data_IF_986225737947
#
_entry.id   IF_986225737947
#
_cell.length_a   1.000
_cell.length_b   1.000
_cell.length_c   1.000
_cell.angle_alpha   90.00
_cell.angle_beta   90.00
_cell.angle_gamma   90.00
#
_symmetry.space_group_name_H-M   'P 1'
#
loop_
_entity.id
_entity.type
_entity.pdbx_description
1 polymer ?
#
# COMPACT_ATOMS: atom_id res chain seq x y z
N UNK A 1 0.94 29.47 55.51
CA UNK A 1 0.93 28.23 54.45
C UNK A 1 0.16 28.83 53.06
N UNK A 2 0.90 30.07 52.27
CA UNK A 2 0.90 30.50 51.01
C UNK A 2 1.86 30.72 50.00
N UNK A 3 3.26 30.57 50.04
CA UNK A 3 4.31 30.53 49.69
C UNK A 3 4.72 29.68 48.53
N UNK A 4 4.36 28.08 48.56
CA UNK A 4 4.42 27.00 48.19
C UNK A 4 3.60 26.66 47.21
N UNK A 5 2.52 27.14 46.48
CA UNK A 5 1.90 26.96 45.42
C UNK A 5 2.00 27.92 44.54
N UNK A 6 2.79 29.16 44.08
CA UNK A 6 3.57 29.96 43.11
C UNK A 6 4.58 29.29 42.58
N UNK A 7 5.81 28.79 42.87
CA UNK A 7 6.22 28.23 42.12
C UNK A 7 6.58 26.85 41.27
N UNK A 8 5.76 26.16 41.13
CA UNK A 8 4.98 25.03 40.40
C UNK A 8 4.33 25.74 39.24
N UNK A 9 3.64 26.99 39.00
CA UNK A 9 2.89 27.06 37.97
C UNK A 9 3.95 28.02 37.14
N UNK A 10 4.83 28.80 37.41
CA UNK A 10 5.84 29.52 37.00
C UNK A 10 6.54 28.74 36.04
N UNK A 11 6.85 27.51 36.70
CA UNK A 11 7.83 26.16 36.11
C UNK A 11 7.49 25.61 34.89
N UNK A 12 6.18 25.59 34.75
CA UNK A 12 5.52 24.78 33.00
C UNK A 12 4.96 26.23 32.29
N UNK A 13 4.82 27.48 32.78
CA UNK A 13 4.66 28.54 31.62
C UNK A 13 6.16 28.52 31.15
N UNK A 14 7.27 28.23 31.97
CA UNK A 14 8.62 28.77 31.32
C UNK A 14 8.99 28.15 30.27
N UNK A 15 8.62 26.54 30.57
CA UNK A 15 8.93 25.50 29.75
C UNK A 15 7.94 25.51 28.46
N UNK A 16 6.87 25.82 28.45
CA UNK A 16 6.03 26.35 27.15
C UNK A 16 6.55 27.12 26.15
N UNK A 17 7.02 27.77 27.02
CA UNK A 17 7.72 29.50 25.78
C UNK A 17 8.62 29.11 25.58
N UNK A 18 9.80 27.89 26.01
CA UNK A 18 11.29 27.50 25.68
C UNK A 18 11.04 26.63 24.37
N UNK A 19 9.77 25.66 24.28
CA UNK A 19 9.51 24.80 23.33
C UNK A 19 8.93 25.61 22.28
N UNK A 20 8.43 26.62 21.98
CA UNK A 20 7.55 27.33 20.53
C UNK A 20 8.80 28.81 20.50
N UNK A 21 9.73 29.05 20.73
CA UNK A 21 10.67 29.62 20.25
C UNK A 21 11.77 28.29 19.18
N UNK A 22 11.86 27.39 19.53
CA UNK A 22 12.84 26.71 18.96
C UNK A 22 11.87 26.53 17.45
N UNK A 23 11.14 27.41 17.18
CA UNK A 23 10.40 26.45 15.73
C UNK A 23 10.21 27.87 14.55
N UNK A 24 10.97 29.01 14.55
CA UNK A 24 10.70 30.06 13.56
C UNK A 24 12.29 30.19 13.23
N UNK A 25 12.78 29.96 12.24
CA UNK A 25 13.90 30.41 11.39
C UNK A 25 13.68 29.79 10.06
N UNK A 26 12.33 30.20 9.36
CA UNK A 26 12.78 30.33 7.96
C UNK A 26 13.11 31.59 7.93
N UNK A 27 14.46 31.54 6.79
CA UNK A 27 14.98 32.43 6.41
C UNK A 27 14.28 32.77 4.87
N UNK A 28 13.69 34.22 5.30
CA UNK A 28 13.73 34.52 4.02
C UNK A 28 14.31 35.45 3.17
N UNK A 29 15.16 34.80 2.16
CA UNK A 29 15.58 35.40 1.24
C UNK A 29 14.87 36.39 0.56
N UNK A 30 15.16 37.95 0.77
CA UNK A 30 15.18 38.88 -0.02
C UNK A 30 15.92 38.73 -1.60
N UNK A 31 15.53 38.63 -2.86
CA UNK A 31 16.19 38.52 -4.06
C UNK A 31 15.70 39.68 -4.63
N UNK A 32 16.72 41.17 -4.39
CA UNK A 32 16.44 42.12 -5.32
C UNK A 32 16.85 42.03 -6.40
N UNK A 33 16.81 41.80 -7.63
CA UNK A 33 16.95 41.24 -9.07
C UNK A 33 17.53 43.02 -9.83
N UNK A 34 17.75 43.81 -9.31
CA UNK A 34 18.49 45.15 -9.88
C UNK A 34 18.20 46.68 -8.99
N UNK A 35 19.41 47.36 -8.78
CA UNK A 35 19.37 48.36 -8.57
C UNK A 35 19.35 49.32 -10.05
N UNK A 36 18.24 50.50 -10.19
CA UNK A 36 18.63 50.94 -11.75
C UNK A 36 19.31 51.58 -11.67
N UNK A 37 20.42 51.17 -12.07
CA UNK A 37 22.15 52.27 -12.51
C UNK A 37 23.31 51.88 -13.00
N UNK A 38 23.09 50.49 -11.99
CA UNK A 38 24.39 49.32 -12.65
C UNK A 38 24.66 48.69 -13.36
N UNK A 39 25.98 49.28 -14.40
CA UNK A 39 26.20 48.50 -15.52
C UNK A 39 28.03 47.97 -15.51
N UNK A 40 27.89 46.38 -14.85
CA UNK A 40 29.40 45.64 -14.57
C UNK A 40 29.65 45.40 -15.92
N UNK A 41 31.04 46.29 -15.65
CA UNK A 41 31.84 46.33 -17.47
C UNK A 41 32.61 44.79 -17.15
N UNK A 42 32.52 44.01 -18.12
CA UNK A 42 33.07 42.90 -18.40
C UNK A 42 33.91 42.17 -18.55
N UNK A 43 34.80 41.59 -17.26
CA UNK A 43 35.49 41.00 -16.59
C UNK A 43 36.23 39.86 -18.12
N UNK A 44 37.09 40.00 -18.67
CA UNK A 44 37.45 38.80 -19.68
C UNK A 44 38.38 37.86 -18.35
N UNK A 45 37.70 36.71 -18.19
CA UNK A 45 38.52 35.77 -17.51
C UNK A 45 39.44 34.85 -18.50
N UNK A 46 40.56 35.04 -18.32
CA UNK A 46 41.40 33.91 -18.55
C UNK A 46 41.21 32.54 -18.40
N UNK A 47 40.83 31.31 -18.55
CA UNK A 47 40.62 30.29 -18.05
C UNK A 47 42.65 29.56 -17.84
N UNK A 48 42.76 29.23 -17.10
CA UNK A 48 43.60 28.55 -16.97
C UNK A 48 43.47 27.02 -17.01
N UNK A 49 44.28 25.88 -17.27
CA UNK A 49 43.87 24.80 -17.65
C UNK A 49 43.80 23.76 -16.54
N UNK A 50 42.46 23.77 -15.99
CA UNK A 50 42.04 22.76 -14.81
C UNK A 50 43.02 21.59 -14.27
N UNK A 51 44.00 21.80 -12.93
CA UNK A 51 44.77 20.48 -12.37
C UNK A 51 43.64 19.52 -12.47
N UNK A 52 44.14 18.28 -12.95
CA UNK A 52 43.49 16.91 -12.99
C UNK A 52 43.11 16.41 -11.37
N UNK A 53 41.62 16.20 -11.02
CA UNK A 53 41.98 15.66 -9.74
C UNK A 53 42.24 14.29 -9.53
N UNK A 54 43.10 14.13 -8.57
CA UNK A 54 43.29 12.78 -8.23
C UNK A 54 43.15 12.01 -6.95
N UNK A 55 42.05 12.95 -6.50
CA UNK A 55 41.28 11.98 -5.35
C UNK A 55 40.57 10.87 -5.31
N UNK A 56 40.19 10.36 -4.66
CA UNK A 56 39.51 9.17 -4.35
C UNK A 56 38.17 9.61 -5.51
N UNK A 57 37.70 8.61 -6.11
CA UNK A 57 36.37 8.79 -7.16
C UNK A 57 35.01 9.66 -6.97
N UNK A 58 34.80 9.14 -5.66
CA UNK A 58 33.67 9.72 -4.80
C UNK A 58 34.00 10.93 -4.49
N UNK A 59 34.59 11.98 -4.76
CA UNK A 59 34.66 13.55 -4.76
C UNK A 59 35.66 14.03 -5.70
N UNK A 60 35.43 13.53 -6.68
CA UNK A 60 35.81 14.11 -8.25
C UNK A 60 34.94 15.12 -8.40
N UNK A 61 35.29 16.59 -8.29
CA UNK A 61 34.44 18.10 -8.59
C UNK A 61 33.29 17.95 -10.06
N UNK A 62 34.25 16.81 -11.15
CA UNK A 62 33.86 16.75 -12.65
C UNK A 62 31.78 16.99 -12.80
N UNK A 63 31.67 17.58 -13.28
CA UNK A 63 29.89 17.85 -13.27
C UNK A 63 29.97 17.02 -14.69
N UNK A 64 29.15 15.80 -14.91
CA UNK A 64 28.94 14.87 -16.18
C UNK A 64 28.11 15.98 -17.21
N UNK A 65 28.63 16.31 -17.98
CA UNK A 65 27.74 16.81 -18.95
C UNK A 65 26.70 16.32 -19.53
N UNK A 66 25.19 16.10 -19.44
CA UNK A 66 24.27 15.40 -20.11
C UNK A 66 24.32 15.53 -21.53
N UNK A 67 24.09 14.23 -22.10
CA UNK A 67 24.25 14.08 -23.76
C UNK A 67 22.43 14.65 -23.68
N UNK A 68 22.64 15.68 -25.11
CA UNK A 68 21.31 16.13 -25.29
C UNK A 68 20.32 15.01 -25.96
N UNK A 69 18.73 15.60 -25.32
CA UNK A 69 18.06 14.26 -25.66
C UNK A 69 18.14 14.20 -26.94
N UNK A 70 18.28 12.85 -27.05
CA UNK A 70 18.09 12.17 -28.46
C UNK A 70 16.83 12.90 -29.17
N UNK A 71 16.63 13.26 -30.46
CA UNK A 71 15.95 13.99 -31.03
C UNK A 71 15.00 12.88 -32.23
N UNK A 72 14.12 13.37 -32.81
CA UNK A 72 12.89 12.26 -33.80
C UNK A 72 12.34 11.24 -33.48
N UNK A 73 12.42 11.00 -32.11
CA UNK A 73 11.59 10.09 -31.39
C UNK A 73 9.97 10.06 -31.30
N UNK A 74 9.22 9.56 -32.17
CA UNK A 74 7.58 9.27 -32.25
C UNK A 74 7.31 9.92 -31.08
N UNK A 75 6.65 11.22 -30.50
CA UNK A 75 6.03 11.76 -29.40
C UNK A 75 4.44 11.65 -29.07
N UNK A 76 3.76 11.02 -30.62
CA UNK A 76 2.76 10.22 -30.75
C UNK A 76 2.47 8.98 -31.28
N UNK A 77 1.81 7.91 -30.79
CA UNK A 77 1.83 6.77 -31.54
C UNK A 77 0.17 6.82 -31.61
N UNK A 78 -0.04 6.51 -32.63
CA UNK A 78 -1.39 5.99 -33.01
C UNK A 78 -1.76 5.04 -32.88
N UNK A 79 -2.26 4.75 -32.01
CA UNK A 79 -2.52 3.61 -31.37
C UNK A 79 -4.42 3.39 -31.91
N UNK A 80 -4.04 2.05 -32.83
CA UNK A 80 -5.69 1.77 -33.63
C UNK A 80 -6.17 0.57 -33.07
N UNK A 81 -7.31 0.60 -32.15
CA UNK A 81 -8.01 -0.76 -32.25
C UNK A 81 -8.52 -1.12 -33.09
N UNK A 82 -7.36 -2.42 -33.79
CA UNK A 82 -8.23 -3.15 -35.06
C UNK A 82 -9.05 -4.16 -34.13
N UNK A 83 -10.08 -3.97 -34.76
CA UNK A 83 -11.32 -5.27 -34.57
C UNK A 83 -10.64 -6.20 -35.26
N UNK A 84 -10.31 -7.09 -34.66
CA UNK A 84 -10.20 -8.81 -35.05
C UNK A 84 -8.78 -9.67 -34.48
N UNK A 85 -7.86 -9.80 -35.22
CA UNK A 85 -6.48 -11.04 -34.68
C UNK A 85 -5.50 -9.67 -34.22
N UNK A 86 -4.77 -9.67 -33.36
CA UNK A 86 -4.18 -8.72 -33.01
C UNK A 86 -2.32 -9.10 -33.71
N UNK A 87 -2.10 -7.99 -34.21
CA UNK A 87 -1.15 -7.75 -35.55
C UNK A 87 -0.11 -8.70 -35.22
N UNK A 88 0.52 -9.17 -36.37
CA UNK A 88 1.92 -10.17 -35.54
C UNK A 88 3.00 -9.32 -35.34
N UNK A 89 3.56 -10.02 -33.81
CA UNK A 89 4.47 -9.45 -32.93
C UNK A 89 3.58 -8.66 -31.36
N UNK A 90 2.08 -8.34 -31.93
CA UNK A 90 1.69 -8.78 -30.59
C UNK A 90 2.21 -9.07 -29.16
N UNK A 91 2.21 -8.69 -27.73
CA UNK A 91 1.86 -9.41 -26.55
C UNK A 91 1.06 -10.65 -26.54
N UNK A 92 1.28 -11.57 -25.61
CA UNK A 92 0.06 -12.83 -25.41
C UNK A 92 -1.04 -12.15 -24.87
N UNK A 93 -2.29 -12.57 -26.02
CA UNK A 93 -3.91 -12.36 -25.31
C UNK A 93 -3.98 -12.17 -23.72
N UNK A 94 -4.01 -11.02 -23.31
CA UNK A 94 -4.67 -10.95 -21.94
C UNK A 94 -6.29 -11.13 -21.49
N UNK A 95 -6.52 -12.04 -20.49
CA UNK A 95 -8.28 -11.78 -20.02
C UNK A 95 -8.29 -10.64 -19.53
N UNK A 96 -9.74 -10.65 -20.34
CA UNK A 96 -10.42 -9.21 -19.28
C UNK A 96 -10.24 -8.97 -17.88
N UNK A 97 -10.25 -10.22 -16.93
CA UNK A 97 -10.27 -10.26 -15.91
C UNK A 97 -8.89 -10.66 -15.25
N UNK A 98 -7.76 -10.16 -16.05
CA UNK A 98 -6.47 -10.19 -15.25
C UNK A 98 -6.57 -9.44 -14.22
N UNK A 99 -7.04 -8.37 -13.72
CA UNK A 99 -7.13 -7.45 -12.78
C UNK A 99 -7.58 -8.14 -11.74
N UNK A 100 -7.03 -8.46 -10.45
CA UNK A 100 -7.52 -9.01 -9.77
C UNK A 100 -7.11 -8.36 -8.35
N UNK A 101 -7.28 -8.58 -6.82
CA UNK A 101 -6.86 -8.38 -6.16
C UNK A 101 -7.15 -9.30 -4.95
N UNK A 102 -6.52 -8.95 -3.27
CA UNK A 102 -6.21 -9.76 -2.32
C UNK A 102 -7.10 -9.31 -1.19
N UNK A 103 -7.68 -10.12 -0.52
CA UNK A 103 -8.26 -9.71 0.67
C UNK A 103 -7.41 -10.77 2.07
N UNK A 104 -7.27 -9.91 3.05
CA UNK A 104 -6.01 -10.82 3.95
C UNK A 104 -7.41 -11.15 4.99
N UNK A 105 -6.82 -12.79 4.97
CA UNK A 105 -8.04 -13.43 5.85
C UNK A 105 -8.69 -12.80 6.95
N UNK A 106 -7.61 -11.96 7.85
CA UNK A 106 -7.57 -11.39 9.10
C UNK A 106 -9.19 -10.56 9.08
N UNK A 107 -9.81 -10.03 8.07
CA UNK A 107 -10.33 -9.28 7.68
C UNK A 107 -11.28 -9.48 6.70
N UNK A 108 -11.68 -10.81 6.58
CA UNK A 108 -12.56 -11.35 5.16
C UNK A 108 -13.93 -10.85 5.94
N UNK A 109 -14.39 -11.17 7.25
CA UNK A 109 -15.20 -10.49 7.93
C UNK A 109 -16.08 -8.85 7.48
N UNK A 110 -15.03 -8.35 7.56
CA UNK A 110 -15.43 -6.88 7.38
C UNK A 110 -15.38 -6.56 5.70
N UNK A 111 -14.85 -7.07 5.01
CA UNK A 111 -15.17 -6.94 3.88
C UNK A 111 -16.71 -7.33 2.98
N UNK A 112 -16.70 -9.57 3.26
CA UNK A 112 -17.64 -9.70 2.78
C UNK A 112 -18.56 -9.93 3.41
N UNK A 113 -18.87 -9.83 4.78
CA UNK A 113 -19.79 -10.29 5.63
C UNK A 113 -19.61 -10.63 6.69
N UNK A 114 -20.76 -10.62 7.54
CA UNK A 114 -20.19 -11.39 9.09
C UNK A 114 -21.35 -12.68 9.02
N UNK A 115 -21.69 -13.06 8.07
CA UNK A 115 -22.20 -14.26 8.39
C UNK A 115 -22.78 -14.89 6.72
N UNK A 116 -23.19 -16.02 6.00
CA UNK A 116 -23.36 -16.16 4.91
C UNK A 116 -24.74 -15.79 4.46
N UNK A 117 -25.88 -15.69 5.82
CA UNK A 117 -26.84 -14.62 5.82
C UNK A 117 -27.00 -12.85 5.76
N UNK A 118 -25.68 -12.33 6.23
CA UNK A 118 -25.36 -10.68 6.11
C UNK A 118 -24.08 -10.52 5.80
N UNK A 119 -24.46 -10.57 4.39
CA UNK A 119 -23.45 -10.16 3.09
C UNK A 119 -23.21 -8.63 3.00
N UNK A 120 -22.07 -8.17 2.36
CA UNK A 120 -21.76 -6.55 2.73
C UNK A 120 -21.93 -5.80 1.34
N UNK A 121 -23.16 -5.28 1.52
CA UNK A 121 -23.31 -4.77 0.34
C UNK A 121 -23.00 -3.47 -0.51
N UNK A 122 -22.11 -2.78 0.10
CA UNK A 122 -21.27 -1.58 -0.73
C UNK A 122 -19.85 -2.90 -1.52
N UNK A 123 -19.94 -4.09 -0.61
CA UNK A 123 -18.80 -4.86 -1.61
C UNK A 123 -19.12 -5.53 -2.43
N UNK A 124 -20.69 -5.92 -2.80
CA UNK A 124 -21.54 -6.58 -3.50
C UNK A 124 -21.21 -5.47 -4.86
N UNK A 125 -21.57 -4.10 -4.48
CA UNK A 125 -22.02 -2.95 -5.75
C UNK A 125 -20.84 -2.50 -6.06
N UNK A 126 -19.68 -2.78 -5.20
CA UNK A 126 -17.97 -2.22 -6.24
C UNK A 126 -17.99 -3.82 -7.05
N UNK A 127 -18.07 -5.13 -6.75
CA UNK A 127 -17.71 -6.15 -7.70
C UNK A 127 -19.03 -6.44 -8.88
N UNK A 128 -20.29 -5.81 -8.47
CA UNK A 128 -21.18 -5.71 -9.69
C UNK A 128 -20.68 -4.57 -10.90
N UNK A 129 -20.03 -3.47 -10.45
CA UNK A 129 -19.29 -2.60 -11.17
C UNK A 129 -17.96 -2.84 -11.94
N UNK A 130 -17.40 -4.13 -10.80
CA UNK A 130 -15.98 -4.09 -11.90
C UNK A 130 -16.32 -5.81 -12.50
N UNK A 131 -17.18 -5.99 -12.10
CA UNK A 131 -17.77 -7.55 -13.33
C UNK A 131 -18.24 -7.05 -14.59
N UNK A 132 -19.33 -5.87 -14.22
CA UNK A 132 -19.81 -5.17 -15.67
C UNK A 132 -18.46 -4.76 -16.71
N UNK A 133 -17.48 -4.13 -16.34
CA UNK A 133 -15.84 -3.33 -16.81
C UNK A 133 -15.19 -4.77 -17.58
N UNK A 134 -15.15 -5.87 -16.57
CA UNK A 134 -14.08 -6.72 -16.97
C UNK A 134 -14.70 -7.83 -17.43
N UNK A 135 -16.00 -8.30 -16.95
CA UNK A 135 -16.70 -10.07 -17.42
C UNK A 135 -16.69 -10.51 -16.22
N UNK A 136 -15.29 -10.40 -15.43
CA UNK A 136 -15.30 -11.28 -14.02
C UNK A 136 -14.16 -10.62 -13.38
N UNK A 137 -14.76 -11.07 -11.49
CA UNK A 137 -13.46 -10.71 -10.71
C UNK A 137 -12.70 -11.71 -10.62
N UNK A 138 -11.19 -11.10 -9.85
CA UNK A 138 -10.21 -12.89 -9.77
C UNK A 138 -10.21 -12.21 -8.05
N UNK A 139 -10.90 -13.06 -6.81
CA UNK A 139 -10.23 -12.38 -5.52
C UNK A 139 -8.99 -13.65 -4.75
N UNK A 140 -8.42 -13.58 -4.16
CA UNK A 140 -7.23 -14.01 -3.40
C UNK A 140 -7.54 -13.56 -1.86
N UNK A 141 -8.49 -14.48 -0.98
CA UNK A 141 -8.33 -14.81 0.09
C UNK A 141 -6.81 -15.89 0.95
N UNK A 142 -6.22 -14.94 1.47
CA UNK A 142 -5.44 -15.56 2.40
C UNK A 142 -4.27 -14.49 3.23
N UNK A 143 -2.88 -14.77 3.02
CA UNK A 143 -2.09 -13.33 3.60
C UNK A 143 -0.97 -14.16 5.10
N UNK A 144 -0.82 -12.94 5.78
CA UNK A 144 0.59 -14.00 6.89
C UNK A 144 -0.18 -14.75 7.69
N UNK A 145 -1.81 -14.38 8.29
CA UNK A 145 -2.03 -15.25 8.81
C UNK A 145 -3.49 -16.28 7.95
N UNK A 146 -3.01 -16.43 7.21
CA UNK A 146 -3.41 -18.26 6.36
C UNK A 146 -2.91 -19.17 6.69
N UNK A 147 -1.17 -19.25 7.02
CA UNK A 147 -0.19 -19.86 8.11
C UNK A 147 -1.32 -20.77 9.01
N UNK A 148 -1.53 -20.04 9.62
CA UNK A 148 -2.08 -20.21 11.13
C UNK A 148 -3.45 -20.43 11.15
N UNK A 149 -4.46 -20.02 10.17
CA UNK A 149 -5.66 -20.39 9.72
C UNK A 149 -6.27 -21.61 9.94
N UNK A 150 -7.46 -22.32 10.95
CA UNK A 150 -7.94 -23.15 11.21
C UNK A 150 -9.38 -23.11 10.48
N UNK A 151 -9.81 -24.27 9.96
CA UNK A 151 -11.27 -24.31 9.75
C UNK A 151 -12.20 -25.12 10.97
N UNK A 152 -12.71 -24.26 11.46
CA UNK A 152 -13.31 -24.91 12.93
C UNK A 152 -15.27 -24.90 12.43
N UNK A 153 -15.93 -25.79 13.42
CA UNK A 153 -17.39 -26.08 13.01
C UNK A 153 -17.71 -24.92 14.00
N UNK A 154 -17.55 -24.20 14.98
CA UNK A 154 -17.50 -23.31 15.98
C UNK A 154 -16.49 -22.42 16.46
N UNK A 155 -16.77 -21.51 16.34
CA UNK A 155 -16.17 -20.53 16.93
C UNK A 155 -16.38 -20.13 18.76
N UNK A 156 -15.34 -19.95 19.85
CA UNK A 156 -15.74 -20.28 21.23
C UNK A 156 -16.41 -18.41 21.10
N UNK A 157 -16.68 -17.34 20.10
CA UNK A 157 -17.32 -16.25 20.14
C UNK A 157 -18.45 -16.00 19.45
N UNK A 158 -18.95 -17.44 18.73
CA UNK A 158 -19.62 -17.48 17.77
C UNK A 158 -19.98 -16.68 16.24
N UNK A 159 -19.04 -15.58 15.80
CA UNK A 159 -18.57 -15.11 15.28
C UNK A 159 -17.73 -15.91 14.08
N UNK A 160 -17.83 -15.29 12.58
CA UNK A 160 -17.67 -16.10 11.80
C UNK A 160 -15.71 -16.16 11.37
N UNK A 161 -14.77 -15.10 12.38
CA UNK A 161 -13.41 -15.54 12.56
C UNK A 161 -13.22 -14.72 13.67
N UNK A 162 -12.25 -16.12 14.41
CA UNK A 162 -11.44 -15.51 15.73
C UNK A 162 -10.27 -15.19 15.96
N UNK A 163 -9.81 -14.95 16.49
CA UNK A 163 -7.92 -14.54 16.83
C UNK A 163 -7.65 -15.65 18.16
N UNK A 164 -7.10 -16.60 18.46
CA UNK A 164 -6.37 -16.74 19.20
C UNK A 164 -5.19 -16.34 19.41
N UNK A 165 -5.10 -15.17 20.94
CA UNK A 165 -4.39 -14.53 20.82
C UNK A 165 -3.26 -15.45 22.14
N UNK A 166 -4.07 -16.29 22.63
CA UNK A 166 -3.38 -17.10 23.55
C UNK A 166 -2.07 -18.13 23.21
N UNK A 167 -2.31 -17.92 21.49
CA UNK A 167 -1.13 -19.24 20.95
C UNK A 167 -1.05 -18.24 19.42
N UNK A 168 -0.14 -17.60 20.01
CA UNK A 168 0.52 -17.03 18.86
C UNK A 168 1.88 -17.46 18.35
N UNK A 169 1.94 -18.08 16.96
CA UNK A 169 3.03 -18.50 16.51
C UNK A 169 3.49 -17.55 15.32
N UNK A 170 4.75 -18.05 15.33
CA UNK A 170 5.84 -17.56 14.05
C UNK A 170 6.50 -16.04 14.38
N UNK A 171 7.58 -15.50 13.37
CA UNK A 171 8.32 -14.13 13.48
C UNK A 171 7.66 -13.11 14.18
N UNK A 172 6.31 -13.21 13.49
CA UNK A 172 5.54 -11.98 13.51
C UNK A 172 4.48 -11.79 14.90
N UNK A 173 4.57 -12.81 15.72
CA UNK A 173 3.59 -13.38 16.75
C UNK A 173 2.06 -13.14 15.96
N UNK A 174 1.87 -13.70 15.13
CA UNK A 174 0.94 -13.94 14.37
C UNK A 174 -0.16 -14.64 14.91
N UNK A 175 -1.70 -14.27 15.82
CA UNK A 175 -2.59 -15.21 16.25
C UNK A 175 -2.96 -16.08 15.26
N UNK A 176 -3.13 -17.05 15.37
CA UNK A 176 -3.82 -18.03 14.75
C UNK A 176 -5.42 -17.91 14.49
N UNK A 177 -5.91 -18.05 13.27
CA UNK A 177 -7.31 -17.44 13.12
C UNK A 177 -8.18 -18.94 12.92
N UNK A 178 -9.17 -18.99 13.89
CA UNK A 178 -10.32 -19.82 13.41
C UNK A 178 -10.93 -19.25 12.71
N UNK A 179 -11.53 -19.94 11.29
CA UNK A 179 -12.92 -19.56 10.75
C UNK A 179 -13.66 -20.68 10.59
N UNK A 180 -15.00 -19.96 9.70
CA UNK A 180 -16.30 -21.16 9.98
C UNK A 180 -16.41 -21.31 8.97
N UNK A 181 -17.10 -22.71 8.18
CA UNK A 181 -17.03 -23.33 7.20
C UNK A 181 -18.38 -21.80 6.40
N UNK A 182 -19.13 -21.03 7.30
CA UNK A 182 -19.56 -19.94 6.73
C UNK A 182 -19.23 -18.71 5.95
N UNK A 183 -17.52 -19.15 6.12
CA UNK A 183 -16.80 -18.13 5.07
C UNK A 183 -17.11 -18.91 3.74
N UNK A 184 -17.38 -19.97 3.72
CA UNK A 184 -17.29 -20.74 2.53
C UNK A 184 -18.53 -20.43 1.58
N UNK A 185 -19.47 -20.58 2.40
CA UNK A 185 -21.10 -20.20 2.17
C UNK A 185 -21.00 -18.97 1.50
N UNK A 186 -20.29 -17.73 2.05
CA UNK A 186 -20.57 -16.70 1.80
C UNK A 186 -19.79 -16.26 0.35
N UNK A 187 -18.53 -16.75 0.24
CA UNK A 187 -17.44 -16.75 -1.08
C UNK A 187 -19.01 -17.39 -1.95
N UNK A 188 -19.58 -18.31 -1.86
CA UNK A 188 -19.98 -19.29 -3.43
C UNK A 188 -21.36 -17.98 -2.93
N UNK A 189 -21.80 -17.96 -2.21
CA UNK A 189 -23.30 -17.01 -2.44
C UNK A 189 -23.01 -15.86 -3.44
N UNK A 190 -21.95 -14.95 -2.93
CA UNK A 190 -21.29 -14.18 -3.77
C UNK A 190 -21.06 -14.32 -5.41
N UNK A 191 -20.11 -15.27 -5.48
CA UNK A 191 -20.37 -16.21 -6.81
C UNK A 191 -21.59 -16.38 -7.59
N UNK A 192 -22.62 -16.62 -6.40
CA UNK A 192 -23.86 -17.00 -7.68
C UNK A 192 -24.49 -15.65 -8.04
N UNK A 193 -24.44 -14.54 -7.14
CA UNK A 193 -25.14 -13.30 -7.76
C UNK A 193 -24.28 -12.58 -8.68
N UNK A 194 -22.86 -12.83 -8.59
CA UNK A 194 -21.65 -12.03 -9.74
C UNK A 194 -21.02 -12.75 -10.13
N UNK A 195 -20.08 -12.97 -11.15
CA UNK A 195 -19.20 -13.67 -11.55
C UNK A 195 -17.90 -13.11 -11.02
N UNK A 196 -17.53 -13.31 -9.82
CA UNK A 196 -16.14 -13.64 -8.82
C UNK A 196 -15.59 -14.92 -8.64
N UNK A 197 -14.87 -15.04 -8.51
CA UNK A 197 -13.42 -16.57 -8.52
C UNK A 197 -12.71 -16.08 -7.63
N UNK A 198 -12.49 -17.49 -6.18
CA UNK A 198 -11.58 -17.08 -5.30
C UNK A 198 -10.67 -17.92 -5.43
N UNK A 199 -9.30 -17.24 -5.56
CA UNK A 199 -8.72 -18.52 -4.90
C UNK A 199 -8.48 -18.08 -3.62
N UNK A 200 -8.76 -19.28 -2.52
CA UNK A 200 -8.46 -19.38 -0.99
C UNK A 200 -7.49 -20.33 -1.44
N UNK A 201 -6.28 -19.74 -0.41
CA UNK A 201 -4.75 -20.70 -0.03
C UNK A 201 -5.56 -21.47 1.29
N UNK A 202 -5.08 -22.93 1.30
CA UNK A 202 -5.44 -23.74 1.91
C UNK A 202 -4.27 -23.73 2.63
N UNK A 203 -3.81 -24.12 4.10
CA UNK A 203 -3.01 -24.66 4.91
C UNK A 203 -2.85 -25.98 5.15
N UNK A 204 -1.91 -27.06 3.95
CA UNK A 204 -1.82 -28.67 4.09
C UNK A 204 -1.44 -29.18 5.44
N UNK A 205 -1.50 -28.61 6.25
CA UNK A 205 -1.01 -29.13 7.40
C UNK A 205 -1.37 -29.07 9.02
N UNK A 206 -2.74 -29.34 8.69
CA UNK A 206 -3.31 -29.56 9.63
C UNK A 206 -5.03 -29.72 9.65
N UNK A 207 -5.78 -30.48 8.72
CA UNK A 207 -7.12 -30.94 8.68
C UNK A 207 -7.41 -32.26 9.45
N UNK A 208 -7.32 -31.77 10.81
CA UNK A 208 -7.54 -32.42 12.17
C UNK A 208 -9.55 -32.82 12.81
N UNK A 209 -10.06 -33.21 12.21
CA UNK A 209 -11.25 -33.75 11.92
C UNK A 209 -11.31 -34.37 13.40
N UNK A 210 -11.84 -33.65 14.91
CA UNK A 210 -12.44 -34.23 15.61
C UNK A 210 -13.51 -34.77 15.60
N UNK A 211 -13.64 -35.65 15.32
CA UNK A 211 -15.01 -36.89 15.86
C UNK A 211 -15.76 -36.69 17.08
N UNK A 212 -16.18 -35.57 16.92
CA UNK A 212 -17.69 -35.87 18.29
C UNK A 212 -18.06 -37.09 18.45
N UNK A 213 -17.84 -37.43 19.56
CA UNK A 213 -17.77 -39.15 19.98
C UNK A 213 -19.21 -38.62 20.34
N UNK A 214 -20.11 -39.34 19.97
CA UNK A 214 -21.41 -39.95 20.32
C UNK A 214 -21.33 -40.35 21.26
N UNK A 215 -22.31 -39.44 22.30
CA UNK A 215 -22.93 -40.06 23.77
C UNK A 215 -23.75 -40.99 23.28
#
# INVERSE_FOLDING_TARGET
MFAIRHWLYLGRILSFWLLLTAQIHKACAITVYYEKGYNPQAALTATASGANYTGPAAYNPTTLQVPPVPTGFPTQVNAQILDGSAPPGSSIPLMSSFFGFSIEMSVVDQVLGRSSQLLNVPFLNLMANLVRRSGRVNIRVGGNTQETAVLVQNTTTGKLLQKDYNNTLGTTNSPPIHYKEDLLYIMSNISSFLNVRWFLAILTTSISYTTASPS
#
